data_IF_891580980485
#
_entry.id   IF_891580980485
#
_cell.length_a   1.000
_cell.length_b   1.000
_cell.length_c   1.000
_cell.angle_alpha   90.00
_cell.angle_beta   90.00
_cell.angle_gamma   90.00
#
_symmetry.space_group_name_H-M   'P 1'
#
loop_
_entity.id
_entity.type
_entity.pdbx_description
1 polymer ?
#
# COMPACT_ATOMS: atom_id res chain seq x y z
N UNK A 1 7.04 -13.98 13.02
CA UNK A 1 5.86 -12.66 13.06
C UNK A 1 4.32 -13.74 13.03
N UNK A 2 4.30 -14.83 12.33
CA UNK A 2 2.68 -15.46 12.38
C UNK A 2 3.14 -16.77 13.78
N UNK A 3 3.99 -16.60 14.50
CA UNK A 3 3.58 -17.42 15.91
C UNK A 3 3.08 -16.78 16.84
N UNK A 4 1.83 -17.98 16.88
CA UNK A 4 0.67 -17.40 18.32
C UNK A 4 -0.44 -17.37 17.32
N UNK A 5 -0.60 -17.39 15.84
CA UNK A 5 -1.58 -16.95 15.06
C UNK A 5 -2.33 -18.20 14.91
N UNK A 6 -3.83 -18.33 15.16
CA UNK A 6 -4.26 -19.57 14.90
C UNK A 6 -5.34 -19.30 13.64
N UNK A 7 -5.28 -20.04 12.99
CA UNK A 7 -6.23 -20.05 11.33
C UNK A 7 -7.18 -20.96 11.36
N UNK A 8 -8.41 -20.96 11.07
CA UNK A 8 -9.41 -21.43 11.11
C UNK A 8 -9.59 -22.54 9.39
N UNK A 9 -8.42 -21.95 8.63
CA UNK A 9 -8.06 -22.59 7.37
C UNK A 9 -6.92 -22.90 7.06
N UNK A 10 -5.91 -23.50 6.76
CA UNK A 10 -4.97 -24.02 6.38
C UNK A 10 -3.94 -22.29 5.21
N UNK A 11 -3.00 -22.40 5.99
CA UNK A 11 -2.31 -21.24 5.32
C UNK A 11 -0.91 -21.50 4.76
N UNK A 12 -1.10 -20.87 3.30
CA UNK A 12 0.60 -21.26 2.71
C UNK A 12 0.98 -19.94 2.92
N UNK A 13 2.64 -20.66 3.81
CA UNK A 13 3.17 -19.30 4.45
C UNK A 13 4.38 -19.19 3.21
N UNK A 14 5.40 -18.31 2.38
CA UNK A 14 6.19 -18.09 1.91
C UNK A 14 6.97 -16.76 2.19
N UNK A 15 8.15 -16.69 2.24
CA UNK A 15 9.26 -15.76 2.12
C UNK A 15 10.35 -15.36 1.39
N UNK A 16 10.36 -14.44 0.92
CA UNK A 16 10.99 -13.29 0.09
C UNK A 16 12.32 -12.58 0.64
N UNK A 17 13.23 -13.33 0.27
CA UNK A 17 14.15 -12.27 1.15
C UNK A 17 14.98 -11.76 0.41
N UNK A 18 14.72 -10.37 0.79
CA UNK A 18 15.67 -8.73 0.04
C UNK A 18 17.10 -9.07 -0.61
N UNK A 19 17.43 -8.92 -1.05
CA UNK A 19 18.56 -8.22 -1.92
C UNK A 19 19.32 -6.91 -0.72
N UNK A 20 20.32 -7.16 -0.11
CA UNK A 20 20.52 -6.27 1.31
C UNK A 20 20.93 -4.69 0.49
N UNK A 21 21.72 -5.05 -1.25
CA UNK A 21 22.46 -3.96 -1.64
C UNK A 21 21.69 -3.44 -3.01
N UNK A 22 20.66 -4.42 -3.52
CA UNK A 22 19.34 -4.27 -4.61
C UNK A 22 18.43 -4.21 -4.40
N UNK A 23 17.90 -2.81 -4.35
CA UNK A 23 16.27 -2.60 -3.99
C UNK A 23 15.99 -3.26 -5.73
N UNK A 24 16.50 -3.08 -6.65
CA UNK A 24 15.47 -3.66 -8.29
C UNK A 24 15.64 -5.31 -7.87
N UNK A 25 16.62 -5.85 -7.41
CA UNK A 25 16.62 -7.40 -7.44
C UNK A 25 15.32 -7.39 -6.51
N UNK A 26 15.24 -7.20 -4.92
CA UNK A 26 13.99 -7.23 -4.35
C UNK A 26 13.13 -7.16 -4.66
N UNK A 27 12.68 -6.06 -5.54
CA UNK A 27 11.47 -5.64 -6.18
C UNK A 27 10.76 -7.14 -6.98
N UNK A 28 12.14 -7.39 -7.76
CA UNK A 28 11.69 -8.64 -8.96
C UNK A 28 11.12 -9.71 -8.48
N UNK A 29 12.14 -10.12 -7.24
CA UNK A 29 11.83 -11.00 -6.50
C UNK A 29 10.62 -11.42 -5.80
N UNK A 30 10.17 -10.11 -5.04
CA UNK A 30 8.87 -9.96 -5.08
C UNK A 30 7.51 -10.03 -5.49
N UNK A 31 7.32 -9.62 -7.40
CA UNK A 31 6.84 -9.63 -8.30
C UNK A 31 6.55 -10.91 -8.60
N UNK A 32 7.49 -11.75 -8.52
CA UNK A 32 7.73 -12.95 -9.17
C UNK A 32 7.02 -13.82 -8.04
N UNK A 33 7.39 -13.56 -6.80
CA UNK A 33 6.90 -14.48 -5.67
C UNK A 33 5.18 -14.63 -6.05
N UNK A 34 4.66 -13.06 -5.90
CA UNK A 34 3.39 -12.82 -6.23
C UNK A 34 2.44 -13.04 -7.19
N UNK A 35 3.44 -13.02 -8.13
CA UNK A 35 2.54 -14.26 -9.62
C UNK A 35 2.43 -15.43 -9.47
N UNK A 36 3.24 -15.82 -8.55
CA UNK A 36 3.25 -17.50 -8.20
C UNK A 36 2.08 -17.59 -7.37
N UNK A 37 2.07 -16.46 -6.52
CA UNK A 37 1.17 -16.81 -5.08
C UNK A 37 -0.47 -16.56 -6.09
N UNK A 38 -0.72 -15.88 -6.74
CA UNK A 38 -2.27 -15.23 -7.22
C UNK A 38 -2.66 -16.79 -8.20
N UNK A 39 -1.89 -17.52 -9.02
CA UNK A 39 -1.85 -18.44 -9.35
C UNK A 39 -2.95 -20.23 -8.25
N UNK A 40 -3.30 -19.41 -7.09
CA UNK A 40 -4.11 -20.82 -6.35
C UNK A 40 -5.26 -20.08 -6.02
N UNK A 41 -5.50 -18.87 -6.63
CA UNK A 41 -6.97 -17.95 -6.56
C UNK A 41 -7.28 -18.42 -4.93
N UNK A 42 -6.56 -17.49 -4.37
CA UNK A 42 -6.83 -17.17 -2.81
C UNK A 42 -6.27 -15.80 -2.43
N UNK A 43 -7.26 -15.06 -1.42
CA UNK A 43 -6.58 -13.64 -1.05
C UNK A 43 -5.09 -14.24 -0.16
N UNK A 44 -4.34 -13.38 -0.88
CA UNK A 44 -2.83 -13.08 -0.33
C UNK A 44 -2.66 -12.23 0.69
N UNK A 45 -2.05 -12.08 1.74
CA UNK A 45 -1.37 -11.39 2.79
C UNK A 45 0.02 -11.24 2.83
N UNK A 46 0.60 -10.01 2.85
CA UNK A 46 1.66 -9.77 2.77
C UNK A 46 1.90 -9.26 3.85
N UNK A 47 3.14 -9.09 4.52
CA UNK A 47 3.71 -8.44 5.97
C UNK A 47 4.71 -8.04 5.05
N UNK A 48 5.08 -6.62 4.77
CA UNK A 48 6.46 -6.28 4.25
C UNK A 48 7.50 -5.70 5.50
N UNK A 49 8.50 -4.63 4.85
CA UNK A 49 9.58 -3.92 5.81
C UNK A 49 8.61 -2.31 5.31
N UNK A 50 9.57 -1.61 4.09
CA UNK A 50 9.20 -0.37 3.71
C UNK A 50 8.16 -0.34 3.00
N UNK A 51 7.19 0.51 2.69
CA UNK A 51 6.06 0.55 1.97
C UNK A 51 6.64 0.52 0.43
N UNK A 52 7.83 0.88 0.26
CA UNK A 52 8.05 0.38 -1.39
C UNK A 52 7.84 -1.40 -1.85
N UNK A 53 7.51 -2.46 -1.29
CA UNK A 53 7.07 -3.45 -1.15
C UNK A 53 5.81 -3.48 -2.11
N UNK A 54 4.72 -2.72 -1.58
CA UNK A 54 3.23 -2.58 -2.51
C UNK A 54 3.46 -2.43 -3.63
N UNK A 55 4.86 -1.72 -4.45
CA UNK A 55 5.24 -1.55 -6.07
C UNK A 55 4.99 -2.32 -6.49
N UNK A 56 5.64 -4.03 -6.12
CA UNK A 56 6.06 -5.25 -7.38
C UNK A 56 4.75 -6.19 -6.84
N UNK A 57 4.37 -5.52 -5.90
CA UNK A 57 2.90 -6.42 -6.03
C UNK A 57 1.77 -6.03 -6.65
N UNK A 58 1.52 -4.74 -6.61
CA UNK A 58 0.35 -3.85 -7.29
C UNK A 58 0.57 -3.85 -8.87
N UNK A 59 2.26 -4.43 -9.34
CA UNK A 59 2.48 -4.48 -10.57
C UNK A 59 1.81 -5.76 -10.95
N UNK A 60 1.98 -6.52 -10.17
CA UNK A 60 1.81 -8.20 -10.51
C UNK A 60 0.31 -8.06 -10.76
N UNK A 61 -0.73 -7.57 -9.36
CA UNK A 61 -1.90 -8.28 -9.48
C UNK A 61 -2.30 -7.42 -10.18
N UNK A 62 -2.39 -6.01 -10.90
CA UNK A 62 -2.66 -5.10 -11.99
C UNK A 62 -2.61 -5.49 -13.04
N UNK A 63 -1.74 -6.62 -13.58
CA UNK A 63 -1.61 -7.19 -14.62
C UNK A 63 -2.27 -8.70 -14.79
N UNK A 64 -2.65 -9.56 -13.36
CA UNK A 64 -3.20 -10.29 -13.44
C UNK A 64 -5.16 -9.98 -13.65
N UNK A 65 -5.12 -8.59 -13.00
CA UNK A 65 -6.41 -8.25 -12.50
C UNK A 65 -6.95 -6.53 -12.74
N UNK A 66 -6.27 -6.28 -13.94
CA UNK A 66 -6.73 -4.59 -14.62
C UNK A 66 -7.87 -3.97 -14.37
N UNK A 67 -9.09 -4.08 -13.30
CA UNK A 67 -9.64 -3.49 -13.02
C UNK A 67 -9.71 -3.77 -11.23
N UNK A 68 -8.46 -4.03 -10.72
CA UNK A 68 -8.41 -3.78 -9.17
C UNK A 68 -8.40 -2.22 -8.97
N UNK A 69 -8.61 -2.30 -7.26
CA UNK A 69 -8.51 -0.66 -6.90
C UNK A 69 -7.73 -0.92 -6.09
N UNK A 70 -7.26 0.67 -5.60
CA UNK A 70 -6.00 0.41 -4.73
C UNK A 70 -6.50 1.44 -3.51
N UNK A 71 -6.56 0.91 -2.58
CA UNK A 71 -7.02 1.18 -1.19
C UNK A 71 -5.82 1.47 -0.20
N UNK A 72 -5.17 2.65 -0.18
CA UNK A 72 -3.69 3.32 0.60
C UNK A 72 -4.35 3.53 2.12
N UNK A 73 -4.46 3.08 3.25
CA UNK A 73 -4.21 3.58 4.43
C UNK A 73 -2.54 4.05 5.06
N UNK A 74 -2.87 5.39 5.10
CA UNK A 74 -1.88 5.84 5.24
C UNK A 74 -1.54 7.06 6.32
N UNK A 75 -0.62 7.73 6.40
CA UNK A 75 -0.68 9.13 6.90
C UNK A 75 -0.24 9.96 5.89
N UNK A 76 0.37 9.65 4.79
CA UNK A 76 1.25 10.00 3.69
C UNK A 76 0.58 9.53 2.43
N UNK A 77 0.84 10.12 1.38
CA UNK A 77 0.36 9.71 0.28
C UNK A 77 1.28 9.38 -0.85
N UNK A 78 2.35 8.71 -0.49
CA UNK A 78 3.73 8.46 -0.63
C UNK A 78 3.72 8.72 -3.00
N UNK A 79 3.85 10.10 -2.80
CA UNK A 79 3.76 10.57 -4.64
C UNK A 79 4.41 11.67 -5.03
N UNK A 80 5.55 11.57 -3.98
CA UNK A 80 7.43 12.11 -4.11
C UNK A 80 7.29 11.88 -5.68
N UNK A 81 8.15 12.92 -6.25
CA UNK A 81 8.71 12.70 -7.19
C UNK A 81 10.18 11.88 -7.06
N UNK A 82 10.57 10.60 -7.89
CA UNK A 82 11.45 9.89 -8.01
C UNK A 82 12.57 10.41 -8.38
N UNK A 83 13.80 10.43 -7.20
CA UNK A 83 15.27 11.00 -7.30
C UNK A 83 16.11 9.83 -7.69
N UNK A 84 16.30 9.81 -9.16
CA UNK A 84 17.21 8.21 -9.22
C UNK A 84 16.41 7.24 -9.67
N UNK A 85 17.30 5.98 -9.90
CA UNK A 85 16.39 4.93 -10.64
C UNK A 85 15.30 4.07 -9.64
N UNK A 86 15.92 4.05 -8.35
CA UNK A 86 15.26 3.45 -7.05
C UNK A 86 13.53 3.84 -6.58
N UNK A 87 12.55 2.77 -6.62
CA UNK A 87 11.26 3.13 -6.20
C UNK A 87 11.77 3.06 -4.35
N UNK A 88 11.52 3.81 -4.13
CA UNK A 88 11.16 3.91 -2.24
C UNK A 88 10.28 4.31 -1.93
N UNK A 89 9.65 4.40 -0.92
CA UNK A 89 8.30 4.15 0.50
C UNK A 89 7.89 5.00 -0.15
N UNK A 90 8.48 6.44 -0.29
CA UNK A 90 7.55 7.96 -0.56
C UNK A 90 7.26 8.25 -1.92
N UNK A 91 7.35 7.46 -2.80
CA UNK A 91 6.98 7.55 -4.42
C UNK A 91 6.27 6.29 -5.18
N UNK A 92 5.85 5.16 -4.40
CA UNK A 92 5.20 4.07 -4.54
C UNK A 92 3.73 4.81 -5.79
N UNK A 93 3.20 5.54 -5.27
CA UNK A 93 1.85 5.92 -5.87
C UNK A 93 1.91 6.48 -6.76
N UNK A 94 2.81 7.33 -7.15
CA UNK A 94 2.97 8.02 -7.92
C UNK A 94 3.77 7.18 -9.15
N UNK A 95 4.52 6.80 -8.74
CA UNK A 95 5.16 5.52 -9.81
C UNK A 95 4.48 4.29 -10.48
N UNK A 96 3.15 4.02 -9.63
CA UNK A 96 2.17 3.86 -10.31
C UNK A 96 1.46 4.12 -11.21
N UNK A 97 1.18 5.35 -11.19
CA UNK A 97 0.11 6.71 -11.61
C UNK A 97 0.86 7.32 -12.72
N UNK A 98 2.27 6.95 -12.92
CA UNK A 98 2.96 7.93 -14.04
C UNK A 98 3.57 6.30 -15.22
N UNK A 99 3.24 5.46 -14.86
CA UNK A 99 3.56 3.84 -15.15
C UNK A 99 2.15 3.50 -15.83
N UNK A 100 1.08 4.83 -15.53
CA UNK A 100 -0.04 3.86 -16.19
C UNK A 100 -0.66 2.61 -15.41
N UNK A 101 -0.27 2.09 -14.65
CA UNK A 101 -0.68 1.05 -13.99
C UNK A 101 -1.77 1.32 -13.25
N UNK A 102 -2.15 2.37 -12.69
CA UNK A 102 -3.53 3.05 -11.86
C UNK A 102 -3.67 4.35 -12.39
N UNK A 103 -5.32 4.12 -12.80
CA UNK A 103 -5.47 5.74 -12.89
C UNK A 103 -5.82 6.18 -11.43
N UNK A 104 -5.80 7.70 -11.85
CA UNK A 104 -6.14 8.06 -9.59
C UNK A 104 -7.26 7.86 -9.62
N UNK A 105 -8.36 7.97 -10.31
CA UNK A 105 -9.86 7.78 -9.93
C UNK A 105 -9.55 5.88 -9.03
N UNK A 106 -9.04 4.87 -9.44
CA UNK A 106 -8.50 3.74 -9.09
C UNK A 106 -8.22 3.69 -7.72
N UNK A 107 -7.57 4.80 -7.06
CA UNK A 107 -6.60 4.90 -5.89
C UNK A 107 -7.62 6.00 -5.02
N UNK A 108 -7.66 5.44 -3.78
CA UNK A 108 -8.27 5.81 -2.43
C UNK A 108 -7.61 5.70 -1.03
N UNK A 109 -6.81 7.22 -1.20
CA UNK A 109 -6.22 7.75 -0.08
C UNK A 109 -6.64 7.60 1.18
N UNK A 110 -6.90 6.56 2.56
CA UNK A 110 -7.36 7.53 3.70
C UNK A 110 -6.72 6.92 4.63
N UNK A 111 -7.03 8.55 5.70
CA UNK A 111 -6.24 8.69 6.94
C UNK A 111 -4.92 9.47 6.82
N UNK A 112 -4.99 10.10 5.42
CA UNK A 112 -4.06 11.18 5.47
C UNK A 112 -4.19 12.44 6.03
N UNK A 113 -2.97 12.24 6.67
CA UNK A 113 -2.97 13.23 8.15
C UNK A 113 -1.67 14.43 7.16
N UNK A 114 -0.67 13.92 6.53
CA UNK A 114 0.46 14.98 5.90
C UNK A 114 0.31 14.94 4.55
N UNK A 115 0.08 16.28 3.65
CA UNK A 115 1.40 16.37 3.06
C UNK A 115 2.00 17.21 2.80
N UNK A 116 3.03 16.96 1.82
CA UNK A 116 4.34 17.54 1.63
C UNK A 116 4.34 18.55 0.26
N UNK A 117 4.70 20.14 0.42
CA UNK A 117 4.77 20.69 -0.34
C UNK A 117 5.34 20.30 -2.22
N UNK A 118 5.82 19.10 -2.39
CA UNK A 118 6.20 18.70 -3.61
C UNK A 118 5.39 17.80 -3.78
N UNK A 119 4.21 17.24 -2.95
CA UNK A 119 2.91 16.09 -3.19
C UNK A 119 2.03 16.95 -3.70
N UNK A 120 2.02 18.54 -3.69
CA UNK A 120 0.63 19.47 -3.88
C UNK A 120 0.27 19.75 -5.26
N UNK A 121 1.24 19.71 -6.15
CA UNK A 121 0.91 19.50 -7.33
C UNK A 121 0.74 18.09 -7.98
N UNK A 122 1.20 17.22 -7.40
CA UNK A 122 0.97 16.16 -8.17
C UNK A 122 -0.69 15.94 -7.80
N UNK A 123 -0.63 15.80 -6.51
CA UNK A 123 -2.34 16.07 -5.97
C UNK A 123 -3.20 16.74 -6.67
N UNK A 124 -3.03 17.50 -7.17
CA UNK A 124 -4.19 19.38 -7.61
C UNK A 124 -3.96 18.37 -9.16
N UNK A 125 -3.42 18.27 -9.62
CA UNK A 125 -3.42 17.83 -11.02
C UNK A 125 -4.28 16.29 -11.73
N UNK A 126 -4.19 15.53 -10.16
CA UNK A 126 -5.06 13.88 -10.39
C UNK A 126 -6.04 14.26 -9.61
N UNK A 127 -7.01 13.64 -9.95
CA UNK A 127 -8.25 13.01 -9.73
C UNK A 127 -8.15 12.26 -8.96
N UNK A 128 -7.34 11.90 -7.27
CA UNK A 128 -7.28 10.81 -6.46
C UNK A 128 -8.74 10.98 -5.89
N UNK A 129 -9.26 9.87 -4.95
CA UNK A 129 -10.14 9.91 -3.78
C UNK A 129 -9.14 9.99 -2.67
N UNK A 130 -9.18 11.27 -1.86
CA UNK A 130 -8.70 11.24 -0.52
C UNK A 130 -10.08 11.56 0.52
N UNK A 131 -9.70 11.01 1.93
CA UNK A 131 -10.49 10.82 2.85
C UNK A 131 -9.11 10.89 4.05
N UNK A 132 -9.73 12.01 4.38
CA UNK A 132 -8.66 12.74 5.78
C UNK A 132 -9.17 11.74 7.07
N UNK A 133 -8.60 11.57 8.61
CA UNK A 133 -8.61 11.13 9.62
C UNK A 133 -10.31 11.36 10.10
N UNK A 134 -10.76 12.36 9.56
CA UNK A 134 -12.20 13.04 10.20
C UNK A 134 -12.92 12.49 9.16
N UNK A 135 -12.84 12.22 8.17
CA UNK A 135 -13.78 11.75 6.95
C UNK A 135 -13.84 9.89 6.53
N UNK A 136 -13.50 9.31 7.56
CA UNK A 136 -13.30 7.95 7.40
C UNK A 136 -14.73 7.18 7.90
N UNK A 137 -15.28 7.75 8.06
CA UNK A 137 -16.92 7.88 8.46
C UNK A 137 -17.69 7.67 7.34
N UNK A 138 -17.31 8.44 6.53
CA UNK A 138 -17.80 9.01 4.89
C UNK A 138 -17.26 7.98 3.81
N UNK A 139 -15.88 6.55 4.01
CA UNK A 139 -15.38 6.01 3.30
C UNK A 139 -16.32 4.72 3.05
N UNK A 140 -17.26 4.76 2.56
CA UNK A 140 -17.88 3.86 2.81
C UNK A 140 -18.07 3.28 0.82
N UNK A 141 -17.49 2.11 0.81
CA UNK A 141 -17.06 2.16 -0.86
C UNK A 141 -17.10 0.82 -1.03
N UNK A 142 -18.04 0.40 -1.55
CA UNK A 142 -18.27 -1.06 -2.42
C UNK A 142 -17.60 -1.30 -3.88
N UNK A 143 -16.80 -1.97 -4.10
CA UNK A 143 -15.77 -2.40 -4.85
C UNK A 143 -16.72 -3.50 -5.98
N UNK A 144 -16.80 -3.26 -7.07
CA UNK A 144 -17.43 -4.51 -8.12
C UNK A 144 -16.20 -5.53 -8.13
N UNK A 145 -15.30 -5.88 -7.75
CA UNK A 145 -14.25 -6.76 -7.80
C UNK A 145 -13.75 -6.62 -6.85
N UNK A 146 -12.10 -6.92 -7.02
CA UNK A 146 -10.74 -6.74 -6.07
C UNK A 146 -10.50 -5.44 -5.69
N UNK A 147 -10.07 -5.38 -4.37
CA UNK A 147 -9.08 -4.32 -3.97
C UNK A 147 -7.80 -4.94 -3.92
N UNK A 148 -6.89 -4.12 -3.38
CA UNK A 148 -5.57 -4.30 -2.34
C UNK A 148 -5.53 -3.13 -1.68
N UNK A 149 -5.56 -3.58 -0.47
CA UNK A 149 -5.85 -2.85 0.68
C UNK A 149 -3.91 -3.28 1.33
N UNK A 150 -3.58 -1.91 1.41
CA UNK A 150 -2.21 -1.53 1.67
C UNK A 150 -2.50 -0.60 2.95
N UNK A 151 -1.74 -0.98 4.16
CA UNK A 151 -1.85 -0.58 5.52
C UNK A 151 -0.45 -0.33 6.18
N UNK A 152 -0.34 1.03 6.01
CA UNK A 152 1.07 1.46 6.37
C UNK A 152 0.95 1.66 8.12
N UNK A 153 1.72 1.08 9.25
CA UNK A 153 1.29 1.33 10.26
C UNK A 153 0.99 2.36 11.12
N UNK A 154 1.75 3.66 10.12
CA UNK A 154 1.53 5.31 10.41
C UNK A 154 0.71 6.10 10.74
N UNK A 155 -0.43 4.83 10.05
CA UNK A 155 -1.86 5.69 9.81
C UNK A 155 -2.01 5.90 11.39
N UNK A 156 -2.28 4.92 12.34
CA UNK A 156 -2.21 5.11 13.43
C UNK A 156 -1.46 6.12 14.46
N UNK A 157 -2.45 5.93 15.83
CA UNK A 157 -2.17 7.37 16.59
C UNK A 157 -0.55 6.44 16.87
N UNK A 158 0.12 7.71 17.17
CA UNK A 158 1.25 7.30 17.91
C UNK A 158 1.96 6.28 19.10
N UNK A 159 0.48 6.75 19.99
CA UNK A 159 0.45 5.83 21.13
C UNK A 159 0.17 4.15 20.99
N UNK A 160 -0.35 3.79 19.37
CA UNK A 160 -0.61 2.41 19.05
C UNK A 160 0.57 1.77 18.54
N UNK A 161 1.26 2.95 17.35
CA UNK A 161 2.39 2.48 16.87
C UNK A 161 3.52 3.15 16.84
N UNK A 162 4.31 3.43 18.25
CA UNK A 162 5.31 3.94 18.67
C UNK A 162 6.52 3.55 18.45
N UNK A 163 7.01 2.78 17.48
CA UNK A 163 7.90 2.22 16.65
C UNK A 163 8.04 3.10 14.86
N UNK A 164 6.98 3.06 14.77
CA UNK A 164 7.20 3.92 12.93
C UNK A 164 8.45 4.76 13.65
N UNK A 165 9.15 5.37 11.93
CA UNK A 165 10.04 6.16 11.89
C UNK A 165 9.14 7.54 11.63
N UNK A 166 7.42 7.52 11.39
CA UNK A 166 6.72 8.97 11.14
C UNK A 166 5.79 8.76 11.89
N UNK A 167 5.88 9.15 12.91
CA UNK A 167 4.38 8.89 14.03
C UNK A 167 3.39 10.01 13.66
N UNK A 168 2.84 9.67 12.25
CA UNK A 168 2.02 11.21 12.08
C UNK A 168 0.31 10.98 11.91
N UNK A 169 0.51 9.53 11.90
CA UNK A 169 -0.71 9.21 11.57
C UNK A 169 -1.76 9.62 13.33
N UNK A 170 -3.40 9.67 12.86
CA UNK A 170 -4.48 9.98 14.02
C UNK A 170 -5.95 8.76 13.93
N UNK A 171 -5.49 7.44 13.36
CA UNK A 171 -6.53 6.80 13.70
C UNK A 171 -6.27 5.96 14.59
N UNK A 172 -7.70 5.58 14.93
CA UNK A 172 -7.62 4.34 16.28
C UNK A 172 -7.51 3.12 15.37
N UNK A 173 -7.56 1.62 16.33
CA UNK A 173 -7.58 0.58 15.65
C UNK A 173 -8.98 -0.06 15.48
N UNK A 174 -9.85 0.98 16.33
CA UNK A 174 -11.66 0.42 15.96
C UNK A 174 -11.79 0.99 14.42
N UNK A 175 -11.34 2.11 13.80
CA UNK A 175 -11.39 3.13 13.19
C UNK A 175 -10.94 2.22 11.47
N UNK A 176 -9.67 1.52 11.60
CA UNK A 176 -8.80 0.49 10.59
C UNK A 176 -9.32 -0.62 10.64
N UNK A 177 -10.20 -0.82 11.60
CA UNK A 177 -10.88 -2.33 11.77
C UNK A 177 -11.82 -2.45 10.67
N UNK A 178 -13.06 -1.42 10.76
CA UNK A 178 -14.11 -1.19 9.85
C UNK A 178 -14.13 -1.22 8.74
#
# INVERSE_FOLDING_TARGET
>A
ILEGLEFDRPVMVDEVFPDEFDLEETHDRIYENTVELLEFDRPVVSIGGDHSVSYPELKALKRSNPDINLVWLDAHLDIKEKVGDNISHDVVVRQLVEEGLFDPEEIYFVGITKIEHDEEEFLEENNFNLYRPEEIEEFEQEFEGQAYISIDIDVLQKELAPGTGYPDGNLDLDQVLK
#
